data_IF_217928473911
#
_entry.id   IF_217928473911
#
_cell.length_a   1.000
_cell.length_b   1.000
_cell.length_c   1.000
_cell.angle_alpha   90.00
_cell.angle_beta   90.00
_cell.angle_gamma   90.00
#
_symmetry.space_group_name_H-M   'P 1'
#
loop_
_entity.id
_entity.type
_entity.pdbx_description
1 polymer ?
#
# COMPACT_ATOMS: atom_id res chain seq x y z
N UNK A 1 -8.80 15.20 -3.35
CA UNK A 1 -9.97 13.95 -2.99
C UNK A 1 -11.41 13.98 -3.90
N UNK A 2 -11.90 15.59 -3.83
CA UNK A 2 -13.08 15.45 -4.89
C UNK A 2 -13.30 15.06 -5.98
N UNK A 3 -11.74 14.73 -6.98
CA UNK A 3 -11.34 14.61 -8.41
C UNK A 3 -11.67 12.89 -7.91
N UNK A 4 -11.71 12.34 -6.64
CA UNK A 4 -11.29 10.62 -7.07
C UNK A 4 -12.95 10.53 -6.80
N UNK A 5 -13.79 10.90 -6.02
CA UNK A 5 -14.94 10.96 -5.76
C UNK A 5 -16.23 11.49 -7.44
N UNK A 6 -15.16 11.57 -8.00
CA UNK A 6 -16.20 11.93 -9.39
C UNK A 6 -15.79 10.98 -10.44
N UNK A 7 -14.83 10.35 -10.23
CA UNK A 7 -14.30 9.46 -10.95
C UNK A 7 -15.06 8.24 -10.50
N UNK A 8 -15.26 7.88 -9.38
CA UNK A 8 -16.04 6.64 -8.72
C UNK A 8 -17.51 6.70 -8.78
N UNK A 9 -18.07 7.68 -9.44
CA UNK A 9 -19.73 7.70 -9.02
C UNK A 9 -19.49 8.00 -10.78
N UNK A 10 -20.94 7.10 -11.51
CA UNK A 10 -20.77 7.42 -12.84
C UNK A 10 -22.53 8.71 -12.88
N UNK A 11 -22.88 9.28 -11.69
CA UNK A 11 -24.02 10.08 -11.57
C UNK A 11 -23.51 11.42 -11.54
N UNK A 12 -24.28 12.56 -11.90
CA UNK A 12 -23.76 13.79 -11.86
C UNK A 12 -24.46 14.46 -10.29
N UNK A 13 -25.10 13.73 -9.66
CA UNK A 13 -25.52 14.50 -8.40
C UNK A 13 -25.15 13.65 -7.10
N UNK A 14 -24.80 14.35 -6.07
CA UNK A 14 -24.45 13.40 -4.84
C UNK A 14 -25.69 14.17 -3.96
N UNK A 15 -26.65 13.38 -3.77
CA UNK A 15 -27.59 14.92 -2.58
C UNK A 15 -26.72 14.32 -1.30
N UNK A 16 -27.68 15.02 -1.08
CA UNK A 16 -26.68 15.04 1.07
C UNK A 16 -27.83 13.85 1.85
N UNK A 17 -28.38 13.07 1.74
CA UNK A 17 -28.99 11.69 2.09
C UNK A 17 -27.85 10.41 1.68
N UNK A 18 -26.93 10.54 0.21
CA UNK A 18 -26.31 9.64 0.22
C UNK A 18 -24.77 9.86 1.12
N UNK A 19 -24.56 11.15 1.29
CA UNK A 19 -23.32 11.88 1.90
C UNK A 19 -23.42 11.54 3.79
N UNK A 20 -24.68 11.77 3.97
CA UNK A 20 -25.13 11.27 5.28
C UNK A 20 -24.92 9.49 5.34
N UNK A 21 -25.48 8.75 4.64
CA UNK A 21 -24.96 7.51 5.00
C UNK A 21 -23.82 6.98 4.81
N UNK A 22 -23.03 7.45 3.99
CA UNK A 22 -21.73 7.46 3.53
C UNK A 22 -21.01 7.92 5.24
N UNK A 23 -21.16 9.46 5.76
CA UNK A 23 -20.42 9.52 7.18
C UNK A 23 -21.03 8.98 8.01
N UNK A 24 -21.79 8.28 8.38
CA UNK A 24 -22.74 7.48 9.13
C UNK A 24 -21.68 6.05 9.46
N UNK A 25 -21.77 5.87 8.20
CA UNK A 25 -20.71 4.32 8.21
C UNK A 25 -18.98 4.81 8.78
N UNK A 26 -18.76 6.00 8.46
CA UNK A 26 -17.17 6.10 9.17
C UNK A 26 -17.46 6.48 10.69
N UNK A 27 -18.42 7.23 11.01
CA UNK A 27 -18.88 7.61 12.56
C UNK A 27 -18.61 6.27 13.98
N UNK A 28 -19.59 5.47 12.85
CA UNK A 28 -19.84 3.63 13.78
C UNK A 28 -19.03 2.79 13.78
N UNK A 29 -17.28 3.14 13.11
CA UNK A 29 -16.57 1.88 13.40
C UNK A 29 -15.65 2.06 14.95
N UNK A 30 -15.03 0.77 15.43
CA UNK A 30 -14.41 0.81 16.69
C UNK A 30 -12.84 1.64 15.56
N UNK A 31 -11.95 2.10 16.55
CA UNK A 31 -10.91 2.13 15.96
C UNK A 31 -10.07 0.86 15.97
N UNK A 32 -9.28 0.76 15.20
CA UNK A 32 -8.65 -0.67 14.82
C UNK A 32 -9.60 -2.22 13.80
N UNK A 33 -8.55 -2.17 13.05
CA UNK A 33 -9.35 -4.10 12.50
C UNK A 33 -10.14 -3.86 11.83
N UNK A 34 -10.82 -3.38 10.49
CA UNK A 34 -11.04 -4.68 9.63
C UNK A 34 -11.63 -4.01 8.14
N UNK A 35 -10.03 -4.51 7.29
CA UNK A 35 -10.67 -4.59 6.12
C UNK A 35 -11.13 -5.63 5.49
N UNK A 36 -12.57 -5.81 5.78
CA UNK A 36 -13.20 -6.36 4.43
C UNK A 36 -13.24 -7.60 3.89
N UNK A 37 -13.38 -8.93 5.00
CA UNK A 37 -13.86 -10.12 4.08
C UNK A 37 -14.93 -10.08 2.91
N UNK A 38 -14.54 -11.31 1.83
CA UNK A 38 -15.66 -11.20 0.79
C UNK A 38 -14.64 -11.27 -0.09
N UNK A 39 -13.81 -10.24 -0.44
CA UNK A 39 -12.61 -10.04 -1.68
C UNK A 39 -11.24 -10.62 -1.59
N UNK A 40 -10.51 -11.07 -0.05
CA UNK A 40 -9.58 -11.46 0.14
C UNK A 40 -8.84 -12.80 -0.96
N UNK A 41 -9.55 -13.66 -1.14
CA UNK A 41 -8.79 -14.89 -1.54
C UNK A 41 -7.67 -14.51 -2.62
N UNK A 42 -8.86 -13.85 -4.00
CA UNK A 42 -8.57 -13.64 -5.06
C UNK A 42 -7.35 -12.10 -5.24
N UNK A 43 -7.61 -11.17 -4.24
CA UNK A 43 -6.85 -10.12 -4.18
C UNK A 43 -4.98 -10.99 -3.42
N UNK A 44 -5.12 -11.80 -2.51
CA UNK A 44 -4.10 -12.18 -1.89
C UNK A 44 -2.72 -12.50 -2.79
N UNK A 45 -3.52 -13.30 -3.98
CA UNK A 45 -2.70 -13.86 -5.03
C UNK A 45 -1.71 -12.33 -5.44
N UNK A 46 -2.21 -11.60 -6.50
CA UNK A 46 -1.53 -10.02 -7.05
C UNK A 46 -0.88 -9.52 -5.80
N UNK A 47 -1.41 -9.39 -4.81
CA UNK A 47 -0.88 -8.21 -3.80
C UNK A 47 0.05 -9.29 -2.87
N UNK A 48 0.22 -10.11 -2.60
CA UNK A 48 1.39 -10.63 -2.40
C UNK A 48 2.03 -11.52 -3.07
N UNK A 49 1.82 -11.96 -4.31
CA UNK A 49 3.19 -11.33 -5.73
C UNK A 49 3.59 -11.00 -5.89
N UNK A 50 3.33 -9.60 -5.69
CA UNK A 50 4.06 -8.49 -5.99
C UNK A 50 4.69 -7.84 -4.56
N UNK A 51 4.33 -8.33 -3.65
CA UNK A 51 5.30 -8.07 -2.18
C UNK A 51 6.34 -9.14 -2.21
N UNK A 52 6.43 -10.24 -2.62
CA UNK A 52 7.51 -11.12 -2.80
C UNK A 52 8.74 -10.86 -3.32
N UNK A 53 7.97 -10.77 -4.71
CA UNK A 53 8.95 -10.34 -6.12
C UNK A 53 9.52 -8.58 -5.37
N UNK A 54 9.24 -8.16 -5.14
CA UNK A 54 9.68 -6.78 -4.42
C UNK A 54 10.59 -6.92 -3.00
N UNK A 55 10.31 -7.66 -2.40
CA UNK A 55 11.66 -8.37 -1.17
C UNK A 55 12.27 -8.50 -2.03
N UNK A 56 12.45 -9.63 -2.79
CA UNK A 56 13.46 -10.26 -3.02
C UNK A 56 13.85 -9.91 -4.08
N UNK A 57 13.78 -8.66 -4.92
CA UNK A 57 14.21 -7.96 -5.90
C UNK A 57 15.52 -6.76 -4.66
N UNK A 58 14.86 -6.00 -3.42
CA UNK A 58 15.60 -5.52 -2.59
C UNK A 58 16.27 -6.56 -2.31
N UNK A 59 16.26 -7.28 -1.83
CA UNK A 59 17.07 -8.29 -0.93
C UNK A 59 18.43 -8.45 -2.25
N UNK A 60 18.24 -8.95 -3.38
CA UNK A 60 19.08 -9.28 -4.44
C UNK A 60 20.27 -7.45 -4.28
N UNK A 61 19.42 -6.77 -4.40
CA UNK A 61 19.92 -5.20 -4.67
C UNK A 61 20.74 -5.02 -3.53
N UNK A 62 20.20 -4.92 -2.67
CA UNK A 62 20.89 -4.97 -1.07
C UNK A 62 22.43 -5.80 -1.01
N UNK A 63 22.23 -7.01 -1.13
CA UNK A 63 23.35 -7.66 -0.89
C UNK A 63 24.32 -7.34 -2.28
N UNK A 64 24.16 -7.38 -3.35
CA UNK A 64 25.08 -6.86 -4.46
C UNK A 64 25.61 -5.57 -4.43
N UNK A 65 25.13 -4.97 -3.19
CA UNK A 65 25.69 -3.48 -2.95
C UNK A 65 26.26 -3.64 -1.39
N UNK A 66 26.46 -4.72 -1.32
CA UNK A 66 27.30 -4.93 0.27
C UNK A 66 26.20 -3.93 1.42
N UNK A 67 25.07 -4.32 1.35
CA UNK A 67 24.06 -3.42 2.53
C UNK A 67 23.93 -2.07 2.09
N UNK A 68 25.02 -1.35 0.96
CA UNK A 68 24.72 0.16 1.08
C UNK A 68 23.33 0.43 0.54
N UNK A 69 22.26 1.05 1.36
CA UNK A 69 21.18 1.72 1.22
C UNK A 69 21.57 2.79 0.54
N UNK A 70 22.29 3.46 0.24
CA UNK A 70 22.27 4.94 -0.37
C UNK A 70 22.70 4.23 -2.20
N UNK A 71 23.59 3.38 -2.34
CA UNK A 71 23.98 2.74 -3.51
C UNK A 71 22.61 2.01 -4.07
N UNK A 72 22.16 1.51 -3.33
CA UNK A 72 21.20 0.49 -4.05
C UNK A 72 19.65 0.76 -4.17
N UNK A 73 19.54 2.52 -3.37
CA UNK A 73 18.19 3.32 -3.50
C UNK A 73 18.34 4.09 -5.12
N UNK A 74 19.62 4.60 -5.60
CA UNK A 74 19.90 4.89 -6.97
C UNK A 74 19.75 3.67 -7.87
N UNK A 75 20.71 2.48 -7.94
CA UNK A 75 20.11 1.43 -8.49
C UNK A 75 18.48 1.11 -9.12
N UNK A 76 17.80 1.19 -7.62
CA UNK A 76 16.18 0.66 -7.84
C UNK A 76 15.70 2.44 -8.31
N UNK A 77 16.64 3.06 -8.15
CA UNK A 77 16.10 4.12 -8.75
C UNK A 77 14.27 5.17 -7.87
N UNK A 78 14.29 4.82 -6.58
CA UNK A 78 13.59 4.88 -5.41
C UNK A 78 14.16 6.34 -4.85
N UNK A 79 13.82 6.81 -3.85
CA UNK A 79 13.67 7.53 -2.54
C UNK A 79 14.58 6.75 -1.51
N UNK A 80 15.81 7.15 -1.03
CA UNK A 80 16.00 7.11 0.24
C UNK A 80 15.68 6.23 1.57
N UNK A 81 14.84 6.98 1.41
CA UNK A 81 14.20 7.47 2.63
C UNK A 81 13.00 5.83 2.74
N UNK A 82 12.20 5.90 1.16
CA UNK A 82 11.29 5.00 0.96
C UNK A 82 12.05 3.37 0.99
N UNK A 83 13.48 3.33 0.36
CA UNK A 83 14.06 1.97 0.41
C UNK A 83 13.99 1.67 2.14
N UNK A 84 14.63 3.07 3.05
CA UNK A 84 14.60 2.33 4.47
C UNK A 84 13.04 2.01 4.81
N UNK A 85 11.67 2.26 5.15
CA UNK A 85 10.54 2.02 4.57
C UNK A 85 10.20 0.61 4.65
N UNK A 86 10.95 0.14 3.25
CA UNK A 86 11.16 -1.14 2.74
C UNK A 86 11.43 -2.15 3.49
N UNK A 87 12.83 -2.26 3.59
CA UNK A 87 13.36 -2.99 4.48
C UNK A 87 13.13 -3.25 5.90
N UNK A 88 12.29 -2.42 6.99
CA UNK A 88 11.77 -2.46 7.58
C UNK A 88 10.70 -3.18 7.67
N UNK A 89 9.45 -3.24 6.68
CA UNK A 89 8.36 -3.34 6.28
C UNK A 89 8.93 -5.09 6.03
N UNK A 90 9.38 -5.98 5.25
CA UNK A 90 9.69 -6.89 4.90
C UNK A 90 10.70 -7.10 5.85
N UNK A 91 11.42 -6.62 6.84
CA UNK A 91 12.44 -7.23 7.59
C UNK A 91 13.45 -8.17 7.45
N UNK A 92 14.08 -7.16 6.75
CA UNK A 92 15.07 -7.72 5.07
C UNK A 92 16.55 -7.44 6.46
N UNK A 93 16.67 -6.94 7.59
CA UNK A 93 17.74 -6.19 8.06
C UNK A 93 18.43 -7.82 8.67
N UNK A 94 19.44 -7.81 8.10
CA UNK A 94 20.63 -9.05 8.64
C UNK A 94 20.78 -9.37 9.76
N UNK A 95 20.30 -9.89 10.78
CA UNK A 95 20.50 -10.44 12.01
C UNK A 95 21.76 -10.98 11.95
#
# INVERSE_FOLDING_TARGET
LIEKLIIMTSSQKISKDKLMSIWERKTKMPKMSEKVQISQELNRGLKEAKEEFERDLIQKILEKNDWNVAKSAKDLKIARTYLYKKIQIYNLAKI
#
